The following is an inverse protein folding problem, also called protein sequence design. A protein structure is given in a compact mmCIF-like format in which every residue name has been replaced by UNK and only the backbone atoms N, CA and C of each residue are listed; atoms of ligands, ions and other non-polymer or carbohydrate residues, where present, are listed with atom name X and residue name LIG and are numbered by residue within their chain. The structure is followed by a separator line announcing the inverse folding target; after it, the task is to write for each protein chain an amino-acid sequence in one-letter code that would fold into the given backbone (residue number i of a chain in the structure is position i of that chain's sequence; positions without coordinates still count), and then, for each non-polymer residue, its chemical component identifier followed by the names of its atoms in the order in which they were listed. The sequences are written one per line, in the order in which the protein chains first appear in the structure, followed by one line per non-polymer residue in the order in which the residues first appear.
data_IF_813395622795
#
_entry.id   IF_813395622795
#
_cell.length_a   1.000
_cell.length_b   1.000
_cell.length_c   1.000
_cell.angle_alpha   90.00
_cell.angle_beta   90.00
_cell.angle_gamma   90.00
#
_symmetry.space_group_name_H-M   'P 1'
#
loop_
_entity.id
_entity.type
_entity.pdbx_description
1 polymer ?
#
# COMPACT_ATOMS: atom_id res chain seq x y z
N UNK A 1 -3.10 -1.10 15.34
CA UNK A 1 -3.98 -2.36 14.94
C UNK A 1 -5.17 -1.37 13.79
N UNK A 2 -4.80 -1.92 12.33
CA UNK A 2 -6.14 -0.96 11.52
C UNK A 2 -6.86 -2.11 10.52
N UNK A 3 -7.82 -2.40 10.30
CA UNK A 3 -8.57 -2.76 9.15
C UNK A 3 -9.09 -1.54 8.30
N UNK A 4 -8.44 -1.30 6.42
CA UNK A 4 -8.69 -1.17 5.84
C UNK A 4 -9.51 -1.67 4.55
N UNK A 5 -10.63 -1.45 3.92
CA UNK A 5 -11.19 -1.92 2.94
C UNK A 5 -11.60 -1.06 1.69
N UNK A 6 -11.34 -1.12 0.63
CA UNK A 6 -12.21 -0.01 -0.27
C UNK A 6 -13.00 -0.20 -0.31
N UNK A 7 -13.36 -1.78 -0.80
CA UNK A 7 -15.41 -1.59 -1.28
C UNK A 7 -14.91 -2.18 -2.53
N UNK A 8 -16.68 -2.23 -3.22
CA UNK A 8 -16.61 -2.43 -3.99
C UNK A 8 -16.81 -1.35 -5.50
N UNK A 9 -16.08 -1.46 -6.17
CA UNK A 9 -16.26 -0.52 -7.28
C UNK A 9 -17.56 -0.57 -7.87
N UNK A 10 -18.15 0.42 -7.82
CA UNK A 10 -19.61 0.35 -8.34
C UNK A 10 -19.32 1.19 -10.11
N UNK A 11 -18.87 1.70 -10.36
CA UNK A 11 -18.54 2.29 -11.94
C UNK A 11 -17.23 2.62 -12.31
N UNK A 12 -16.85 2.65 -13.55
CA UNK A 12 -15.95 3.01 -14.47
C UNK A 12 -14.51 2.22 -14.16
N UNK A 13 -13.69 2.76 -14.49
CA UNK A 13 -12.06 2.48 -14.36
C UNK A 13 -11.66 3.02 -13.57
N UNK A 14 -11.81 3.57 -12.20
CA UNK A 14 -11.31 4.02 -10.84
C UNK A 14 -10.27 2.64 -10.35
N UNK A 15 -9.48 2.83 -10.53
CA UNK A 15 -8.37 2.23 -9.88
C UNK A 15 -8.11 2.94 -8.09
N UNK A 16 -8.29 2.02 -6.99
CA UNK A 16 -8.59 2.20 -5.72
C UNK A 16 -7.25 1.61 -4.52
N UNK A 17 -6.54 2.42 -4.21
CA UNK A 17 -6.01 1.59 -3.02
C UNK A 17 -6.54 1.46 -2.02
N UNK A 18 -6.62 0.44 -1.28
CA UNK A 18 -6.58 -0.08 -0.20
C UNK A 18 -5.84 0.77 0.69
N UNK A 19 -4.99 1.59 0.72
CA UNK A 19 -4.38 2.31 1.66
C UNK A 19 -2.80 2.43 1.10
N UNK A 20 -2.32 3.25 1.69
CA UNK A 20 -0.93 3.65 1.70
C UNK A 20 -0.19 5.12 1.88
N UNK A 21 1.00 5.40 1.91
CA UNK A 21 1.29 6.46 1.73
C UNK A 21 2.30 6.89 0.61
N UNK A 22 2.00 8.37 0.28
CA UNK A 22 2.52 9.44 -0.47
C UNK A 22 3.46 10.57 0.25
N UNK A 23 3.14 10.50 1.39
CA UNK A 23 4.23 11.60 2.18
C UNK A 23 4.25 11.25 3.61
N UNK A 24 5.73 12.01 4.16
CA UNK A 24 5.83 11.85 5.63
C UNK A 24 7.15 10.60 5.97
N UNK A 25 7.40 10.52 6.79
CA UNK A 25 8.17 9.86 7.84
C UNK A 25 8.50 9.04 8.87
N UNK A 26 9.17 8.44 9.25
CA UNK A 26 9.25 7.56 10.13
C UNK A 26 7.74 6.99 10.61
N UNK A 27 6.74 6.34 9.93
CA UNK A 27 6.11 5.67 9.69
C UNK A 27 5.89 4.22 10.32
N UNK A 28 5.23 3.38 10.85
CA UNK A 28 4.90 2.26 11.27
C UNK A 28 3.66 1.81 11.12
N UNK A 29 3.65 0.74 10.04
CA UNK A 29 2.21 -0.05 10.00
C UNK A 29 2.30 -1.37 10.77
N UNK A 30 1.83 -1.35 11.86
CA UNK A 30 1.59 -3.12 12.25
C UNK A 30 0.64 -3.60 12.55
N UNK A 31 0.46 -4.51 12.39
CA UNK A 31 -0.66 -5.51 12.75
C UNK A 31 -2.19 -4.87 11.70
N UNK A 32 -1.86 -4.56 10.87
CA UNK A 32 -2.81 -3.82 9.79
C UNK A 32 -3.48 -4.75 8.76
N UNK A 33 -4.04 -4.40 8.06
CA UNK A 33 -5.25 -5.35 7.08
C UNK A 33 -5.46 -4.20 6.27
N UNK A 34 -4.86 -4.35 4.89
CA UNK A 34 -5.30 -3.96 3.49
C UNK A 34 -5.84 -4.52 2.55
N UNK A 35 -6.81 -4.69 2.33
CA UNK A 35 -8.02 -5.50 1.35
C UNK A 35 -8.85 -4.98 0.20
N UNK A 36 -9.05 -5.44 -0.52
CA UNK A 36 -10.29 -5.03 -1.50
C UNK A 36 -9.80 -3.60 -2.31
N UNK A 37 -8.83 -3.65 -2.71
CA UNK A 37 -7.99 -2.83 -3.90
C UNK A 37 -8.88 -3.21 -4.84
N UNK A 38 -8.45 -1.98 -5.72
CA UNK A 38 -9.33 -2.51 -7.15
C UNK A 38 -7.81 -1.89 -7.66
N UNK A 39 -6.65 -1.24 -7.34
CA UNK A 39 -5.53 -1.22 -7.64
C UNK A 39 -4.40 -1.71 -6.88
N UNK A 40 -4.21 -1.28 -6.13
CA UNK A 40 -3.23 -2.04 -4.71
C UNK A 40 -3.89 -2.08 -3.42
N UNK A 41 -3.45 -3.41 -2.94
CA UNK A 41 -3.49 -3.13 -1.28
C UNK A 41 -3.11 -2.14 -0.41
N UNK A 42 -1.94 -1.91 -0.88
CA UNK A 42 -1.44 -0.95 -0.40
C UNK A 42 0.37 -0.29 -0.80
N UNK A 43 0.18 1.17 -1.02
CA UNK A 43 0.61 1.64 -2.31
C UNK A 43 1.90 2.48 -1.42
N UNK A 44 3.33 2.49 -1.82
CA UNK A 44 3.99 3.90 -1.40
C UNK A 44 4.84 4.26 -2.75
N UNK A 45 3.93 5.51 -2.72
CA UNK A 45 4.21 6.19 -3.99
C UNK A 45 4.19 7.80 -3.97
N UNK A 46 5.52 8.12 -3.99
CA UNK A 46 5.72 9.56 -4.08
C UNK A 46 6.53 10.23 -5.07
N UNK A 47 6.42 9.25 -6.06
CA UNK A 47 7.10 9.84 -7.47
C UNK A 47 7.08 11.34 -8.01
N UNK A 48 5.82 11.46 -7.87
CA UNK A 48 5.59 13.83 -8.40
C UNK A 48 6.24 14.13 -6.89
N UNK A 49 6.25 13.83 -5.94
CA UNK A 49 6.86 14.74 -4.73
C UNK A 49 8.67 14.52 -4.70
N UNK A 50 8.95 15.56 -5.00
CA UNK A 50 10.27 16.10 -4.62
C UNK A 50 11.34 15.57 -2.79
N UNK A 51 10.39 15.10 -2.08
CA UNK A 51 10.87 15.07 -0.76
C UNK A 51 9.62 14.32 -0.07
N UNK A 52 9.58 13.34 1.05
CA UNK A 52 9.11 13.28 2.03
C UNK A 52 9.04 11.93 2.33
N UNK A 53 9.10 10.47 1.41
CA UNK A 53 8.33 9.13 2.10
C UNK A 53 9.69 8.73 2.29
N UNK A 54 10.15 8.27 3.52
CA UNK A 54 11.22 7.68 3.86
C UNK A 54 11.09 6.88 5.29
N UNK A 55 11.79 6.07 5.74
CA UNK A 55 12.01 5.54 6.61
C UNK A 55 10.44 5.39 7.43
N UNK A 56 9.78 4.50 6.16
CA UNK A 56 8.43 3.62 6.54
C UNK A 56 8.58 2.05 7.00
N UNK A 57 8.00 1.58 7.76
CA UNK A 57 8.27 -0.10 8.05
C UNK A 57 6.58 -0.32 7.64
N UNK A 58 6.24 -1.75 7.51
CA UNK A 58 5.45 -2.23 7.03
C UNK A 58 5.48 -4.09 8.00
N UNK A 59 4.92 -3.81 9.07
CA UNK A 59 5.05 -5.38 9.78
C UNK A 59 3.90 -6.03 10.27
N UNK A 60 3.63 -7.15 10.39
CA UNK A 60 2.80 -8.16 11.05
C UNK A 60 1.57 -7.74 10.28
N UNK A 61 1.37 -7.63 8.80
CA UNK A 61 0.13 -6.94 7.96
C UNK A 61 -0.08 -8.20 6.80
N UNK A 62 -1.41 -8.00 6.57
CA UNK A 62 -2.19 -8.99 6.01
C UNK A 62 -2.00 -7.76 4.51
N UNK A 63 -1.68 -8.01 3.18
CA UNK A 63 -2.25 -7.25 2.04
C UNK A 63 -2.80 -8.34 1.27
N UNK A 64 -4.12 -8.29 0.86
CA UNK A 64 -4.57 -9.25 0.47
C UNK A 64 -6.35 -8.97 -0.35
N UNK A 65 -6.62 -10.03 -0.99
CA UNK A 65 -8.30 -10.12 -1.71
C UNK A 65 -8.01 -8.77 -2.16
N UNK A 66 -7.37 -8.27 -3.65
CA UNK A 66 -7.46 -7.56 -4.23
C UNK A 66 -8.72 -7.77 -5.08
N UNK A 67 -9.54 -6.66 -5.80
CA UNK A 67 -10.33 -7.25 -6.49
C UNK A 67 -9.85 -6.87 -8.12
N UNK A 68 -10.67 -6.62 -9.27
CA UNK A 68 -10.42 -6.88 -10.09
C UNK A 68 -9.55 -5.61 -10.63
N UNK A 69 -9.17 -5.60 -12.27
CA UNK A 69 -8.17 -4.95 -12.63
C UNK A 69 -6.94 -5.08 -12.35
N UNK A 70 -6.02 -3.93 -11.33
CA UNK A 70 -4.99 -4.10 -11.46
C UNK A 70 -4.54 -4.97 -10.13
N UNK A 71 -5.64 -4.98 -9.07
CA UNK A 71 -5.39 -5.70 -8.07
C UNK A 71 -4.26 -6.35 -7.52
N UNK A 72 -3.19 -5.06 -7.50
CA UNK A 72 -1.86 -5.39 -6.65
C UNK A 72 -1.74 -5.75 -5.36
N UNK A 73 -0.57 -6.41 -4.98
CA UNK A 73 -0.71 -6.34 -3.29
C UNK A 73 -0.05 -5.13 -3.05
N UNK A 74 1.33 -4.77 -3.45
CA UNK A 74 1.22 -3.48 -3.17
C UNK A 74 2.33 -3.06 -4.27
N UNK A 75 2.27 -1.82 -4.12
CA UNK A 75 3.11 -0.98 -5.06
C UNK A 75 4.25 0.06 -4.35
N UNK A 76 5.59 0.01 -4.42
CA UNK A 76 6.81 0.83 -3.70
C UNK A 76 7.60 1.52 -4.94
N UNK A 77 6.80 2.80 -5.10
CA UNK A 77 7.64 3.69 -5.83
C UNK A 77 8.06 4.81 -5.58
N UNK A 78 9.06 5.05 -5.14
CA UNK A 78 9.42 6.24 -4.77
C UNK A 78 10.49 7.20 -5.05
N UNK A 79 11.09 8.23 -5.06
CA UNK A 79 11.77 8.80 -5.79
C UNK A 79 13.23 8.66 -5.39
N UNK A 80 14.32 8.61 -5.41
CA UNK A 80 15.41 7.71 -4.97
C UNK A 80 16.66 9.05 -4.23
N UNK A 81 15.72 10.12 -4.86
CA UNK A 81 16.65 11.31 -4.70
C UNK A 81 16.77 11.98 -3.28
N UNK A 82 16.97 10.79 -2.11
CA UNK A 82 17.30 11.02 -0.81
C UNK A 82 17.29 9.84 0.49
N UNK A 83 17.79 8.75 -0.46
CA UNK A 83 17.76 7.25 0.03
C UNK A 83 16.60 6.77 1.01
N UNK A 84 15.80 6.51 0.33
CA UNK A 84 14.11 5.99 1.30
C UNK A 84 14.65 4.53 1.00
N UNK A 85 14.33 4.82 1.90
CA UNK A 85 14.66 3.02 3.54
C UNK A 85 12.98 2.32 3.77
N UNK A 86 12.58 1.54 3.53
CA UNK A 86 11.60 0.49 3.16
C UNK A 86 11.75 -0.98 4.39
N UNK A 87 11.20 -0.79 5.07
CA UNK A 87 11.48 -1.84 5.89
C UNK A 87 10.22 -3.04 5.23
N UNK A 88 10.04 -3.83 4.91
CA UNK A 88 8.85 -5.01 4.80
C UNK A 88 9.30 -6.29 5.53
N UNK A 89 8.27 -6.04 7.05
CA UNK A 89 8.63 -7.22 7.74
C UNK A 89 7.55 -8.35 8.22
N UNK A 90 7.33 -9.68 7.91
CA UNK A 90 6.60 -10.43 8.22
C UNK A 90 5.03 -9.74 7.55
N UNK A 91 5.04 -10.10 5.89
CA UNK A 91 3.67 -9.69 5.39
C UNK A 91 3.38 -10.78 4.81
N UNK A 92 1.75 -11.01 5.17
CA UNK A 92 1.22 -11.72 4.38
C UNK A 92 0.70 -11.63 3.26
N UNK A 93 1.35 -12.04 2.47
CA UNK A 93 0.43 -11.86 1.10
C UNK A 93 -0.71 -13.10 0.54
N UNK A 94 -1.77 -12.76 0.81
CA UNK A 94 -3.16 -13.79 0.73
C UNK A 94 -3.97 -12.91 -0.96
N UNK A 95 -3.42 -13.88 -1.71
CA UNK A 95 -3.96 -14.06 -2.89
C UNK A 95 -5.40 -15.27 -3.20
N UNK A 96 -6.52 -14.39 -3.24
CA UNK A 96 -7.83 -15.11 -3.27
C UNK A 96 -8.30 -14.72 -4.31
N UNK A 97 -8.05 -15.70 -5.60
CA UNK A 97 -9.13 -15.66 -6.68
C UNK A 97 -10.63 -16.09 -6.35
#
# INVERSE_FOLDING_TARGET
YMRMRTGRQVSGSDNIDAGGAAYGHDQIYDHCSFTWGTDECFSLNNDKQPKGLYNITLQNSILGQGCQNHSCGGLVQTSDKEGVTIYLLTIKLVILR
#
